data_IF_386623949189
#
_entry.id   IF_386623949189
#
_cell.length_a   1.000
_cell.length_b   1.000
_cell.length_c   1.000
_cell.angle_alpha   90.00
_cell.angle_beta   90.00
_cell.angle_gamma   90.00
#
_symmetry.space_group_name_H-M   'P 1'
#
loop_
_entity.id
_entity.type
_entity.pdbx_description
1 polymer ?
#
# COMPACT_ATOMS: atom_id res chain seq x y z
N UNK A 1 -13.03 1.54 -15.56
CA UNK A 1 -12.96 1.87 -14.40
C UNK A 1 -13.50 2.88 -14.12
N UNK A 2 -14.39 3.75 -13.02
CA UNK A 2 -14.95 4.88 -12.50
C UNK A 2 -13.26 5.03 -11.88
N UNK A 3 -13.45 6.69 -11.71
CA UNK A 3 -12.43 7.16 -11.06
C UNK A 3 -12.66 7.24 -9.82
N UNK A 4 -13.65 7.01 -9.21
CA UNK A 4 -13.95 6.45 -7.70
C UNK A 4 -13.32 5.57 -7.47
N UNK A 5 -12.96 4.27 -7.81
CA UNK A 5 -12.47 2.89 -6.94
C UNK A 5 -10.90 2.88 -7.31
N UNK A 6 -10.65 3.79 -8.36
CA UNK A 6 -8.78 3.93 -8.02
C UNK A 6 -8.90 5.17 -7.11
N UNK A 7 -9.42 6.04 -6.35
CA UNK A 7 -9.21 6.72 -5.05
C UNK A 7 -9.50 5.81 -3.90
N UNK A 8 -10.33 4.97 -3.78
CA UNK A 8 -10.57 4.26 -2.69
C UNK A 8 -9.82 3.34 -2.31
N UNK A 9 -9.21 2.79 -4.11
CA UNK A 9 -8.15 2.01 -3.75
C UNK A 9 -6.59 2.91 -2.98
N UNK A 10 -6.07 4.11 -3.76
CA UNK A 10 -5.37 5.07 -3.02
C UNK A 10 -5.44 5.21 -1.79
N UNK A 11 -6.62 5.75 -1.11
CA UNK A 11 -7.06 5.75 0.04
C UNK A 11 -6.62 4.76 1.52
N UNK A 12 -7.31 3.36 1.00
CA UNK A 12 -6.72 2.18 1.32
C UNK A 12 -5.29 2.07 1.49
N UNK A 13 -4.81 2.04 0.60
CA UNK A 13 -3.15 1.68 0.57
C UNK A 13 -2.32 3.18 1.56
N UNK A 14 -2.95 4.31 1.33
CA UNK A 14 -2.34 5.35 2.50
C UNK A 14 -2.96 5.42 3.90
N UNK A 15 -4.09 4.84 3.72
CA UNK A 15 -4.08 4.48 5.18
C UNK A 15 -2.90 3.73 5.93
N UNK A 16 -3.07 2.56 5.70
CA UNK A 16 -2.13 1.40 5.79
C UNK A 16 -0.67 2.19 5.89
N UNK A 17 -0.21 3.04 5.36
CA UNK A 17 0.92 3.66 5.14
C UNK A 17 0.77 4.66 6.24
N UNK A 18 -0.12 5.48 6.70
CA UNK A 18 -0.34 6.25 7.79
C UNK A 18 0.22 5.77 9.34
N UNK A 19 -0.68 4.63 9.24
CA UNK A 19 -0.87 3.47 10.68
C UNK A 19 0.90 3.17 10.71
N UNK A 20 1.48 2.76 9.87
CA UNK A 20 3.05 2.19 10.21
C UNK A 20 4.03 3.39 10.18
N UNK A 21 3.62 4.31 9.60
CA UNK A 21 4.46 5.55 10.16
C UNK A 21 4.51 6.08 11.46
N UNK A 22 3.10 6.08 11.62
CA UNK A 22 2.56 6.88 13.14
C UNK A 22 3.43 6.11 14.54
N UNK A 23 3.29 4.57 14.35
CA UNK A 23 3.48 3.54 15.00
C UNK A 23 5.35 3.80 14.84
N UNK A 24 6.03 3.96 13.78
CA UNK A 24 7.36 3.81 13.55
C UNK A 24 7.81 5.39 14.27
N UNK A 25 7.06 6.32 13.72
CA UNK A 25 7.48 7.45 14.87
C UNK A 25 7.16 7.80 15.78
N UNK A 26 6.43 7.11 16.92
CA UNK A 26 5.93 7.09 17.86
C UNK A 26 7.39 6.08 18.46
N UNK A 27 7.40 5.08 17.80
CA UNK A 27 8.56 4.21 18.30
C UNK A 27 10.06 4.83 18.21
N UNK A 28 10.67 5.45 17.14
CA UNK A 28 11.67 6.12 17.05
C UNK A 28 11.99 7.58 18.11
N UNK A 29 10.79 8.28 18.22
CA UNK A 29 10.79 9.43 18.76
C UNK A 29 9.87 9.35 20.78
N UNK A 30 9.86 8.25 21.00
CA UNK A 30 9.16 7.84 22.10
C UNK A 30 7.80 8.51 22.55
N UNK A 31 7.11 9.00 21.05
CA UNK A 31 5.78 9.58 21.29
C UNK A 31 4.80 8.99 22.15
N UNK A 32 4.16 9.80 22.93
CA UNK A 32 3.11 8.76 23.22
C UNK A 32 1.68 9.34 22.49
N UNK A 33 0.98 8.36 21.75
CA UNK A 33 0.41 8.48 20.94
C UNK A 33 -1.06 9.16 21.71
N UNK A 34 -1.21 8.49 23.28
CA UNK A 34 -2.16 9.04 24.26
C UNK A 34 -3.01 10.49 24.45
N UNK A 35 -1.46 11.23 24.05
CA UNK A 35 -1.61 13.02 24.46
C UNK A 35 -2.03 13.52 23.02
N UNK A 36 -2.19 13.04 22.12
CA UNK A 36 -2.78 13.57 21.02
C UNK A 36 -4.12 13.81 20.94
N UNK A 37 -4.94 13.53 21.70
CA UNK A 37 -6.42 13.32 21.73
C UNK A 37 -6.74 14.48 22.54
N UNK A 38 -6.59 15.30 22.78
CA UNK A 38 -7.59 15.76 24.23
C UNK A 38 -8.45 17.12 23.57
N UNK A 39 -7.50 18.07 23.06
CA UNK A 39 -7.90 19.63 22.34
C UNK A 39 -8.15 19.23 20.82
N UNK A 40 -8.36 18.22 20.05
CA UNK A 40 -8.33 18.62 18.79
C UNK A 40 -9.83 18.18 17.85
N UNK A 41 -9.96 19.03 17.03
CA UNK A 41 -12.00 18.79 17.04
C UNK A 41 -11.65 17.70 15.37
N UNK A 42 -12.50 16.68 15.49
CA UNK A 42 -12.06 15.86 13.99
C UNK A 42 -11.87 16.32 13.13
N UNK A 43 -13.24 17.04 13.02
CA UNK A 43 -13.17 17.85 11.87
C UNK A 43 -12.50 18.80 11.64
N UNK A 44 -11.51 19.42 12.00
CA UNK A 44 -10.55 20.48 11.57
C UNK A 44 -9.54 19.51 10.85
N UNK A 45 -8.96 18.31 11.59
CA UNK A 45 -8.11 17.49 10.88
C UNK A 45 -8.56 16.41 10.23
N UNK A 46 -9.55 16.33 9.72
CA UNK A 46 -10.04 15.42 8.85
C UNK A 46 -9.63 15.98 7.67
N UNK A 47 -9.91 16.85 7.27
CA UNK A 47 -9.54 17.09 5.91
C UNK A 47 -7.83 17.22 5.51
N UNK A 48 -6.93 17.79 6.24
CA UNK A 48 -5.61 17.83 6.12
C UNK A 48 -4.99 16.30 5.82
N UNK A 49 -5.76 15.29 6.97
CA UNK A 49 -5.07 14.11 7.14
C UNK A 49 -5.41 13.34 5.99
N UNK A 50 -7.00 13.40 5.13
CA UNK A 50 -7.32 12.59 4.35
C UNK A 50 -6.63 13.06 3.00
N UNK A 51 -6.31 14.47 2.87
CA UNK A 51 -5.37 15.26 1.66
C UNK A 51 -3.93 14.25 2.04
N UNK A 52 -3.40 14.34 3.08
CA UNK A 52 -2.08 13.58 3.71
C UNK A 52 -1.96 11.55 3.24
N UNK A 53 -3.46 11.60 3.87
CA UNK A 53 -3.35 10.20 3.33
C UNK A 53 -3.39 9.62 1.97
N UNK A 54 -4.19 10.40 1.00
CA UNK A 54 -4.11 10.26 -0.87
C UNK A 54 -2.37 10.54 -1.33
N UNK A 55 -1.84 10.95 -0.68
CA UNK A 55 -0.69 11.69 -1.00
C UNK A 55 0.16 10.34 -0.74
N UNK A 56 0.63 9.72 0.37
CA UNK A 56 0.68 8.43 0.91
C UNK A 56 0.43 7.71 0.38
N UNK A 57 -0.82 7.14 -0.08
CA UNK A 57 -1.24 6.28 -1.11
C UNK A 57 -0.74 5.83 -2.05
N UNK A 58 -0.57 7.24 -2.76
CA UNK A 58 0.01 7.41 -4.30
C UNK A 58 1.47 7.20 -4.49
N UNK A 59 2.18 7.71 -3.04
CA UNK A 59 4.12 7.16 -2.73
C UNK A 59 3.85 5.80 -2.99
N UNK A 60 3.37 5.36 -1.49
CA UNK A 60 3.10 3.80 -1.37
C UNK A 60 2.89 3.14 -2.28
N UNK A 61 2.07 3.07 -3.63
CA UNK A 61 1.67 2.43 -4.60
C UNK A 61 2.41 2.55 -5.57
N UNK A 62 3.56 3.69 -5.93
CA UNK A 62 4.27 3.85 -6.93
C UNK A 62 5.86 3.09 -6.14
N UNK A 63 6.04 3.03 -4.94
CA UNK A 63 7.19 2.15 -4.51
C UNK A 63 6.40 0.83 -4.36
N UNK A 64 5.24 0.26 -4.40
CA UNK A 64 4.94 -1.25 -4.32
C UNK A 64 5.27 -1.29 -5.58
N UNK A 65 4.78 -0.70 -6.77
CA UNK A 65 4.86 -1.11 -8.42
C UNK A 65 6.24 -1.26 -8.76
N UNK A 66 7.16 -0.19 -8.27
CA UNK A 66 8.66 -0.55 -8.33
C UNK A 66 9.31 -1.61 -7.57
N UNK A 67 9.02 -2.52 -6.54
CA UNK A 67 9.64 -2.96 -6.20
C UNK A 67 9.11 -4.74 -6.71
N UNK A 68 7.98 -5.01 -7.05
CA UNK A 68 6.93 -5.90 -7.60
C UNK A 68 7.41 -5.91 -9.28
N UNK A 69 7.56 -5.06 -10.46
CA UNK A 69 8.19 -4.58 -11.33
C UNK A 69 9.27 -5.95 -11.78
N UNK A 70 9.97 -5.96 -10.52
CA UNK A 70 11.32 -7.05 -10.66
C UNK A 70 10.52 -8.38 -11.15
N UNK A 71 9.16 -8.48 -10.41
CA UNK A 71 8.71 -10.01 -10.19
C UNK A 71 7.63 -10.28 -11.64
N UNK A 72 7.03 -9.20 -11.72
CA UNK A 72 6.25 -9.13 -13.00
C UNK A 72 7.05 -9.17 -14.34
N UNK A 73 8.44 -8.63 -14.84
CA UNK A 73 9.26 -8.54 -15.94
C UNK A 73 9.85 -10.17 -15.47
N UNK A 74 9.81 -11.32 -15.13
CA UNK A 74 9.73 -12.46 -14.60
C UNK A 74 8.99 -13.50 -14.81
N UNK A 75 7.72 -12.85 -14.94
CA UNK A 75 6.34 -13.59 -15.44
C UNK A 75 6.60 -13.19 -16.32
N UNK A 76 6.06 -12.00 -17.37
CA UNK A 76 6.65 -11.78 -18.21
C UNK A 76 7.18 -12.40 -19.39
N UNK A 77 8.61 -12.28 -19.00
CA UNK A 77 9.63 -13.79 -19.34
C UNK A 77 9.74 -14.16 -19.65
N UNK A 78 8.93 -15.31 -18.98
CA UNK A 78 8.42 -16.86 -18.88
C UNK A 78 7.41 -17.20 -20.08
N UNK A 79 6.17 -16.20 -20.14
CA UNK A 79 5.47 -16.52 -21.01
C UNK A 79 5.70 -16.00 -22.09
N UNK A 80 6.43 -15.01 -22.39
CA UNK A 80 6.92 -14.12 -24.01
C UNK A 80 7.76 -14.46 -23.88
N UNK A 81 9.07 -15.18 -23.36
CA UNK A 81 10.17 -15.62 -24.00
C UNK A 81 10.92 -14.07 -23.85
N UNK A 82 10.52 -12.59 -23.12
CA UNK A 82 11.28 -11.58 -23.36
C UNK A 82 10.93 -10.84 -24.54
N UNK A 83 9.89 -11.19 -25.34
CA UNK A 83 9.31 -10.59 -26.75
C UNK A 83 8.54 -9.80 -26.24
N UNK A 84 8.92 -8.10 -25.74
CA UNK A 84 7.81 -7.50 -25.85
C UNK A 84 7.04 -7.11 -26.46
N UNK A 85 7.57 -6.74 -27.71
CA UNK A 85 6.67 -6.74 -28.50
C UNK A 85 5.47 -7.38 -28.89
N UNK A 86 5.49 -8.99 -28.72
CA UNK A 86 3.88 -9.52 -28.68
C UNK A 86 3.37 -9.48 -27.00
N UNK A 87 4.24 -8.81 -26.41
CA UNK A 87 3.25 -8.54 -25.20
C UNK A 87 2.02 -7.26 -25.42
N UNK A 88 2.84 -6.33 -26.13
CA UNK A 88 2.06 -5.30 -26.16
C UNK A 88 1.11 -5.26 -27.50
N UNK A 89 1.17 -6.13 -28.27
CA UNK A 89 0.52 -6.88 -29.31
C UNK A 89 -1.36 -7.65 -28.89
N UNK A 90 -0.73 -8.27 -28.07
CA UNK A 90 -1.27 -9.38 -27.44
C UNK A 90 -2.60 -8.49 -26.67
N UNK A 91 -1.61 -7.68 -26.03
CA UNK A 91 -2.75 -6.39 -24.95
C UNK A 91 -3.64 -5.41 -25.76
N UNK A 92 -3.01 -5.22 -27.08
CA UNK A 92 -3.71 -4.60 -28.22
C UNK A 92 -4.67 -4.82 -28.53
N UNK A 93 -4.91 -6.11 -29.03
CA UNK A 93 -5.94 -6.83 -29.54
C UNK A 93 -7.15 -7.82 -28.99
N UNK A 94 -6.58 -7.59 -27.06
CA UNK A 94 -7.75 -7.80 -26.11
C UNK A 94 -8.02 -6.60 -26.16
N UNK A 95 -7.96 -5.80 -26.20
CA UNK A 95 -8.54 -4.30 -26.04
C UNK A 95 -9.38 -4.00 -27.10
N UNK A 96 -9.06 -4.41 -28.70
CA UNK A 96 -9.58 -4.44 -29.08
C UNK A 96 -10.73 -5.34 -29.10
N UNK A 97 -10.75 -6.43 -29.47
CA UNK A 97 -11.88 -7.37 -29.26
C UNK A 97 -12.37 -8.27 -28.41
N UNK A 98 -12.15 -7.92 -27.03
CA UNK A 98 -12.53 -8.55 -25.69
C UNK A 98 -12.99 -7.68 -24.57
N UNK A 99 -14.69 -6.91 -24.71
CA UNK A 99 -14.99 -6.61 -23.90
C UNK A 99 -15.33 -7.10 -22.26
N UNK A 100 -15.38 -8.66 -22.59
CA UNK A 100 -15.44 -9.51 -21.73
C UNK A 100 -14.27 -9.61 -20.90
N UNK A 101 -12.70 -9.88 -21.52
CA UNK A 101 -11.64 -10.06 -21.20
C UNK A 101 -11.19 -8.76 -20.49
N UNK A 102 -11.57 -7.53 -21.06
CA UNK A 102 -11.15 -6.63 -20.71
C UNK A 102 -11.91 -6.35 -19.36
N UNK A 103 -12.76 -6.58 -19.10
CA UNK A 103 -13.14 -6.18 -17.85
C UNK A 103 -12.67 -7.02 -16.50
N UNK A 104 -12.65 -8.57 -17.16
CA UNK A 104 -11.99 -9.23 -15.91
C UNK A 104 -9.78 -8.55 -15.66
N UNK A 105 -9.83 -8.65 -16.39
CA UNK A 105 -8.24 -7.79 -17.15
C UNK A 105 -8.31 -6.29 -15.91
N UNK A 106 -9.26 -5.60 -15.75
CA UNK A 106 -9.65 -4.01 -14.85
C UNK A 106 -9.69 -4.90 -13.84
N UNK A 107 -10.50 -5.67 -13.17
CA UNK A 107 -10.65 -5.90 -11.99
C UNK A 107 -9.50 -6.83 -11.43
N UNK A 108 -8.63 -7.56 -12.31
CA UNK A 108 -7.78 -8.30 -11.80
C UNK A 108 -6.19 -6.83 -11.42
N UNK A 109 -6.42 -5.80 -12.27
CA UNK A 109 -5.23 -4.99 -12.17
C UNK A 109 -5.67 -4.08 -10.76
N UNK A 110 -6.53 -3.89 -10.81
CA UNK A 110 -7.28 -3.08 -9.05
C UNK A 110 -6.65 -4.25 -8.00
N UNK A 111 -7.21 -5.15 -7.86
CA UNK A 111 -6.80 -6.31 -6.93
C UNK A 111 -5.64 -6.42 -7.10
N UNK A 112 -4.55 -6.27 -7.76
CA UNK A 112 -2.92 -6.75 -7.65
C UNK A 112 -2.56 -5.10 -7.02
N UNK A 113 -3.05 -4.21 -7.79
CA UNK A 113 -2.52 -2.84 -6.90
C UNK A 113 -3.18 -2.80 -5.40
N UNK A 114 -4.11 -3.22 -5.02
CA UNK A 114 -3.96 -3.70 -3.37
C UNK A 114 -3.75 -4.34 -2.95
N UNK A 115 -3.64 -5.35 -3.29
CA UNK A 115 -2.15 -6.56 -3.22
C UNK A 115 -1.17 -6.37 -2.69
N UNK A 116 -0.55 -5.41 -4.13
CA UNK A 116 0.95 -4.67 -3.25
C UNK A 116 1.33 -4.21 -2.39
N UNK A 117 0.09 -2.88 -2.73
CA UNK A 117 0.18 -1.92 -1.68
C UNK A 117 0.88 -2.12 -0.34
N UNK A 118 -1.13 -3.09 0.28
CA UNK A 118 -1.26 -4.19 1.25
C UNK A 118 0.06 -5.06 1.36
N UNK A 119 1.21 -5.48 0.87
CA UNK A 119 1.77 -6.16 0.81
C UNK A 119 2.95 -5.25 1.64
N UNK A 120 3.62 -4.48 0.99
CA UNK A 120 4.18 -3.67 1.22
C UNK A 120 4.09 -2.95 2.64
N UNK A 121 2.95 -2.11 2.68
CA UNK A 121 2.52 -2.14 4.09
C UNK A 121 2.59 -2.94 4.87
N UNK A 122 2.52 -4.07 4.62
CA UNK A 122 2.04 -5.00 6.22
C UNK A 122 4.19 -5.57 6.44
N UNK A 123 4.59 -5.50 5.49
CA UNK A 123 5.76 -6.26 5.47
C UNK A 123 6.61 -4.55 6.71
N UNK A 124 6.42 -3.30 6.12
CA UNK A 124 7.04 -2.41 7.05
C UNK A 124 6.23 -1.75 8.53
N UNK A 125 5.15 -2.60 8.38
CA UNK A 125 3.99 -2.66 9.92
C UNK A 125 5.06 -3.10 10.45
N UNK A 126 5.13 -4.66 10.24
CA UNK A 126 6.10 -6.06 11.15
C UNK A 126 7.54 -5.08 11.22
N UNK A 127 8.10 -4.88 10.65
CA UNK A 127 9.35 -3.97 11.05
C UNK A 127 9.17 -3.13 11.92
N UNK A 128 8.41 -2.45 11.83
CA UNK A 128 7.99 -1.12 12.89
C UNK A 128 7.67 -1.45 14.21
N UNK A 129 6.56 -2.35 14.26
CA UNK A 129 6.11 -3.15 15.35
C UNK A 129 7.39 -4.30 16.41
N UNK A 130 8.18 -4.32 15.58
CA UNK A 130 8.68 -5.09 16.09
C UNK A 130 10.46 -4.42 16.81
N UNK A 131 10.66 -2.78 16.03
CA UNK A 131 11.33 -2.17 16.33
C UNK A 131 10.77 -1.32 18.51
N UNK A 132 8.96 -0.98 17.84
CA UNK A 132 8.60 -0.64 18.69
C UNK A 132 8.50 -1.89 20.22
N UNK A 133 7.96 -2.93 19.87
CA UNK A 133 8.85 -3.83 20.84
C UNK A 133 10.02 -4.07 21.78
N UNK A 134 10.66 -3.71 20.93
CA UNK A 134 12.59 -3.34 21.08
C UNK A 134 12.65 -2.61 22.09
N UNK A 135 11.88 -1.39 21.91
CA UNK A 135 12.24 -0.40 22.65
C UNK A 135 11.29 -0.41 23.80
N UNK A 136 10.08 -0.79 24.10
CA UNK A 136 9.39 -1.18 25.64
C UNK A 136 10.29 -1.34 26.34
N UNK A 137 10.13 -0.80 27.57
CA UNK A 137 10.98 -0.69 28.89
C UNK A 137 10.84 -1.89 29.31
N UNK A 138 11.71 -2.69 30.23
CA UNK A 138 11.26 -3.86 30.49
C UNK A 138 10.49 -4.41 31.12
N UNK A 139 9.83 -2.84 32.25
CA UNK A 139 8.76 -2.82 33.25
C UNK A 139 7.51 -3.54 33.16
N UNK A 140 7.06 -3.58 31.39
CA UNK A 140 6.00 -3.95 30.61
C UNK A 140 6.05 -5.58 29.89
N UNK A 141 7.04 -6.19 30.26
CA UNK A 141 6.97 -7.51 30.04
C UNK A 141 6.32 -8.62 30.81
N UNK A 142 4.84 -8.61 30.17
CA UNK A 142 4.11 -10.01 30.79
C UNK A 142 5.38 -11.21 30.76
N UNK A 143 5.41 -11.72 31.97
CA UNK A 143 6.58 -12.83 32.19
C UNK A 143 6.16 -14.04 31.73
N UNK A 144 6.62 -14.47 30.84
CA UNK A 144 7.44 -15.36 30.51
C UNK A 144 7.61 -16.34 31.44
N UNK A 145 6.45 -17.08 32.41
CA UNK A 145 6.42 -18.18 32.46
C UNK A 145 6.15 -19.29 31.79
#
# INVERSE_FOLDING_TARGET
MTTTHLFAELLVIGFGSLVWLAVLGASLFGWDLSQVSKDISLWEVLLPVLSLVYVLGILTDRVADWLFDRLDLRYRARYFAGDTDRFYEARRLLVYYGDLLWSHLEYGRSRMRICRGSALNALVFLISINIAWARAPASDQPGLL
#
